data_IF_030544463239
#
_entry.id   IF_030544463239
#
_cell.length_a   1.000
_cell.length_b   1.000
_cell.length_c   1.000
_cell.angle_alpha   90.00
_cell.angle_beta   90.00
_cell.angle_gamma   90.00
#
_symmetry.space_group_name_H-M   'P 1'
#
loop_
_entity.id
_entity.type
_entity.pdbx_description
1 polymer ?
#
# COMPACT_ATOMS: atom_id res chain seq x y z
N UNK A 1 6.06 -6.56 17.11
CA UNK A 1 6.13 -6.32 16.39
C UNK A 1 5.57 -4.92 15.46
N UNK A 2 4.40 -4.13 16.50
CA UNK A 2 3.54 -3.24 15.99
C UNK A 2 4.71 -1.98 15.87
N UNK A 3 5.94 -1.97 16.32
CA UNK A 3 6.51 -0.51 16.36
C UNK A 3 7.48 -0.61 15.35
N UNK A 4 7.79 -1.45 14.70
CA UNK A 4 8.28 -1.99 13.31
C UNK A 4 7.11 -1.36 11.86
N UNK A 5 5.79 -1.86 12.21
CA UNK A 5 5.42 -1.54 11.04
C UNK A 5 4.51 0.17 11.39
N UNK A 6 4.81 0.66 12.54
CA UNK A 6 4.80 2.17 12.97
C UNK A 6 6.05 3.05 12.70
N UNK A 7 7.28 2.30 12.74
CA UNK A 7 8.18 3.39 12.55
C UNK A 7 8.49 3.34 10.92
N UNK A 8 8.04 2.31 9.85
CA UNK A 8 8.06 2.13 8.73
C UNK A 8 7.24 3.10 7.79
N UNK A 9 5.85 2.94 8.18
CA UNK A 9 4.30 4.31 8.16
C UNK A 9 4.47 5.94 7.98
N UNK A 10 5.62 5.99 9.30
CA UNK A 10 6.52 7.39 9.65
C UNK A 10 7.38 7.51 8.89
N UNK A 11 8.10 6.47 8.35
CA UNK A 11 9.47 7.14 7.42
C UNK A 11 8.66 7.39 6.09
N UNK A 12 7.39 6.35 5.92
CA UNK A 12 6.70 6.54 3.90
C UNK A 12 5.65 8.18 3.99
N UNK A 13 5.50 8.47 5.03
CA UNK A 13 5.08 9.72 5.22
C UNK A 13 5.89 10.81 5.05
N UNK A 14 7.36 10.85 5.63
CA UNK A 14 8.37 11.84 5.23
C UNK A 14 8.85 11.60 3.97
N UNK A 15 9.22 10.57 3.38
CA UNK A 15 9.19 10.32 2.20
C UNK A 15 8.55 11.30 1.02
N UNK A 16 7.06 10.90 1.16
CA UNK A 16 6.09 11.52 0.29
C UNK A 16 5.65 12.51 0.22
N UNK A 17 6.48 13.26 1.74
CA UNK A 17 6.18 14.70 1.85
C UNK A 17 7.24 15.59 1.27
N UNK A 18 8.55 14.92 1.47
CA UNK A 18 9.55 15.30 0.75
C UNK A 18 9.67 15.53 -0.39
N UNK A 19 9.37 14.16 -0.85
CA UNK A 19 9.37 14.23 -2.32
C UNK A 19 8.47 14.90 -3.25
N UNK A 20 7.38 15.26 -2.48
CA UNK A 20 6.21 16.34 -3.49
C UNK A 20 6.73 17.64 -3.47
N UNK A 21 7.73 18.14 -2.52
CA UNK A 21 8.23 19.66 -1.63
C UNK A 21 9.23 19.52 -3.13
N UNK A 22 10.38 18.58 -3.77
CA UNK A 22 11.14 18.35 -3.97
C UNK A 22 11.00 18.18 -5.39
N UNK A 23 9.59 17.70 -5.74
CA UNK A 23 9.04 17.84 -7.22
C UNK A 23 8.33 18.53 -7.92
N UNK A 24 7.76 19.37 -6.60
CA UNK A 24 7.45 20.86 -7.11
C UNK A 24 8.83 21.85 -7.54
N UNK A 25 9.55 21.80 -6.74
CA UNK A 25 10.80 22.70 -7.45
C UNK A 25 11.47 22.13 -8.97
N UNK A 26 11.72 20.73 -8.47
CA UNK A 26 11.75 20.23 -9.88
C UNK A 26 11.28 20.81 -10.77
N UNK A 27 9.93 20.71 -11.11
CA UNK A 27 8.83 21.38 -12.26
C UNK A 27 9.08 22.89 -11.91
N UNK A 28 9.03 23.87 -11.76
CA UNK A 28 9.85 24.85 -11.90
C UNK A 28 10.81 25.06 -12.21
N UNK A 29 11.76 24.64 -11.92
CA UNK A 29 13.10 24.86 -12.44
C UNK A 29 13.61 24.08 -13.67
N UNK A 30 12.35 23.54 -14.16
CA UNK A 30 12.63 22.33 -15.44
C UNK A 30 13.80 21.57 -15.15
N UNK A 31 14.17 21.39 -14.23
CA UNK A 31 15.37 20.05 -13.85
C UNK A 31 14.94 18.79 -14.06
N UNK A 32 15.22 18.16 -15.34
CA UNK A 32 15.22 16.49 -15.24
C UNK A 32 15.38 15.56 -14.46
N UNK A 33 16.70 15.97 -13.47
CA UNK A 33 17.39 15.00 -12.95
C UNK A 33 16.62 14.77 -11.40
N UNK A 34 16.18 15.78 -10.62
CA UNK A 34 15.06 16.50 -10.00
C UNK A 34 14.17 15.41 -9.97
N UNK A 35 13.35 15.73 -11.05
CA UNK A 35 12.20 14.94 -11.50
C UNK A 35 12.19 13.27 -11.37
N UNK A 36 13.38 12.92 -11.65
CA UNK A 36 13.45 11.50 -11.49
C UNK A 36 13.82 11.03 -10.59
N UNK A 37 14.60 11.43 -9.85
CA UNK A 37 15.17 11.17 -7.90
C UNK A 37 13.17 11.50 -7.57
N UNK A 38 11.87 12.06 -7.17
CA UNK A 38 11.11 12.20 -6.79
C UNK A 38 10.50 10.72 -7.03
N UNK A 39 10.20 10.85 -8.92
CA UNK A 39 9.88 9.29 -9.60
C UNK A 39 10.14 8.25 -8.29
N UNK A 40 11.82 7.59 -8.41
CA UNK A 40 11.96 6.94 -7.10
C UNK A 40 12.11 6.62 -5.74
N UNK A 41 11.66 8.46 -5.27
CA UNK A 41 11.15 8.04 -3.79
C UNK A 41 9.78 7.54 -3.84
N UNK A 42 9.46 8.15 -4.79
CA UNK A 42 7.72 7.45 -4.72
C UNK A 42 7.86 5.68 -4.82
N UNK A 43 8.50 5.35 -5.61
CA UNK A 43 8.56 3.97 -6.17
C UNK A 43 9.13 3.19 -4.57
N UNK A 44 9.96 3.80 -3.51
CA UNK A 44 10.31 3.39 -2.35
C UNK A 44 9.53 3.63 -1.19
N UNK A 45 8.76 4.52 -1.64
CA UNK A 45 7.84 5.12 -0.34
C UNK A 45 6.45 3.60 -0.58
N UNK A 46 6.41 3.69 -2.11
CA UNK A 46 5.12 2.62 -2.22
C UNK A 46 5.65 1.41 -1.65
N UNK A 47 6.93 1.08 -1.71
CA UNK A 47 7.08 -0.25 -1.29
C UNK A 47 7.14 -0.63 0.22
N UNK A 48 7.66 0.92 1.14
CA UNK A 48 7.36 0.21 2.04
C UNK A 48 5.71 0.71 2.46
N UNK A 49 5.08 0.82 1.86
CA UNK A 49 3.52 0.86 2.28
C UNK A 49 3.18 -0.41 1.97
N UNK A 50 3.47 -0.94 0.74
CA UNK A 50 3.14 -2.57 0.91
C UNK A 50 3.57 -3.65 1.98
N UNK A 51 4.94 -3.21 2.32
CA UNK A 51 5.53 -4.23 3.67
C UNK A 51 4.45 -3.91 5.00
N UNK A 52 3.68 -2.51 5.07
CA UNK A 52 3.16 -2.34 6.32
C UNK A 52 1.84 -2.60 5.76
N UNK A 53 1.53 -2.50 5.05
CA UNK A 53 -0.06 -3.02 4.41
C UNK A 53 -0.08 -4.55 4.63
N UNK A 54 0.74 -5.43 4.23
CA UNK A 54 1.21 -6.85 4.46
C UNK A 54 1.34 -7.40 5.56
N UNK A 55 1.67 -7.11 6.84
CA UNK A 55 1.75 -6.75 7.86
C UNK A 55 0.38 -7.16 8.74
N UNK A 56 -0.19 -6.26 8.27
CA UNK A 56 -1.77 -6.04 8.91
C UNK A 56 -2.05 -6.96 8.30
N UNK A 57 -2.40 -7.59 7.01
CA UNK A 57 -3.17 -8.36 6.22
C UNK A 57 -2.83 -9.55 7.14
N UNK A 58 -1.61 -10.21 6.91
CA UNK A 58 -0.99 -11.38 7.74
C UNK A 58 -1.64 -11.13 9.45
N UNK A 59 -1.16 -10.09 9.98
CA UNK A 59 -2.05 -9.98 11.38
C UNK A 59 -3.37 -10.22 11.31
N UNK A 60 -4.22 -10.02 10.09
CA UNK A 60 -5.58 -10.24 10.60
C UNK A 60 -6.23 -11.57 10.45
N UNK A 61 -4.92 -12.02 9.09
CA UNK A 61 -5.33 -13.55 8.60
C UNK A 61 -4.73 -14.55 9.97
N UNK A 62 -3.56 -14.27 10.60
CA UNK A 62 -3.55 -15.02 12.22
C UNK A 62 -4.53 -14.49 12.99
N UNK A 63 -5.32 -13.89 13.34
CA UNK A 63 -6.12 -14.02 14.55
C UNK A 63 -7.41 -14.26 14.04
N UNK A 64 -8.17 -14.59 12.59
CA UNK A 64 -8.88 -15.67 12.21
C UNK A 64 -8.43 -16.56 11.92
N UNK A 65 -7.10 -16.86 11.97
CA UNK A 65 -6.63 -18.85 11.92
C UNK A 65 -6.00 -19.01 13.35
N UNK A 66 -6.34 -18.50 14.39
CA UNK A 66 -5.63 -18.71 15.82
C UNK A 66 -6.70 -18.87 16.23
N UNK A 67 -8.06 -18.42 16.67
CA UNK A 67 -9.05 -18.75 16.62
C UNK A 67 -9.90 -19.96 16.43
N UNK A 68 -9.20 -20.14 15.17
CA UNK A 68 -9.58 -21.70 14.39
C UNK A 68 -8.95 -23.18 15.24
N UNK A 69 -7.70 -22.51 15.32
CA UNK A 69 -7.09 -23.75 16.36
C UNK A 69 -7.07 -23.83 17.70
N UNK A 70 -7.68 -22.65 18.83
CA UNK A 70 -7.51 -22.77 20.02
C UNK A 70 -8.42 -23.62 20.54
N UNK A 71 -9.57 -23.80 19.40
CA UNK A 71 -10.85 -24.81 19.63
C UNK A 71 -10.54 -26.07 19.13
N UNK A 72 -9.75 -26.44 18.75
CA UNK A 72 -9.45 -28.07 17.94
C UNK A 72 -8.48 -29.06 18.95
N UNK A 73 -8.11 -27.88 20.31
CA UNK A 73 -7.34 -29.21 21.27
C UNK A 73 -8.39 -29.68 22.05
N UNK A 74 -9.99 -29.75 22.28
CA UNK A 74 -10.58 -29.79 22.93
C UNK A 74 -12.15 -30.96 22.89
N UNK A 75 -12.74 -31.02 21.40
CA UNK A 75 -13.39 -31.62 20.90
C UNK A 75 -13.10 -32.62 19.47
N UNK A 76 -13.28 -33.67 19.76
CA UNK A 76 -12.97 -34.67 18.29
C UNK A 76 -13.58 -34.49 17.21
N UNK A 77 -13.00 -34.52 16.01
CA UNK A 77 -13.48 -35.35 14.92
C UNK A 77 -14.63 -35.87 15.05
N UNK A 78 -15.90 -35.09 14.91
CA UNK A 78 -16.89 -35.28 14.00
C UNK A 78 -17.77 -34.62 13.54
N UNK A 79 -17.66 -33.45 13.98
CA UNK A 79 -18.47 -32.36 13.67
C UNK A 79 -18.34 -31.54 12.57
N UNK A 80 -17.58 -31.47 11.16
CA UNK A 80 -17.07 -30.35 10.05
C UNK A 80 -18.36 -29.99 9.58
N UNK A 81 -19.48 -31.20 9.28
CA UNK A 81 -20.40 -30.59 8.44
C UNK A 81 -21.53 -29.66 9.39
N UNK A 82 -22.20 -30.05 10.72
CA UNK A 82 -22.06 -29.39 11.45
C UNK A 82 -22.24 -27.59 12.09
N UNK A 83 -20.70 -27.94 12.24
CA UNK A 83 -19.92 -26.64 12.23
C UNK A 83 -19.61 -25.55 10.95
N UNK A 84 -19.47 -26.55 9.83
CA UNK A 84 -20.47 -25.51 8.55
C UNK A 84 -21.75 -24.83 8.12
N UNK A 85 -22.81 -25.68 9.19
CA UNK A 85 -23.75 -25.20 9.12
C UNK A 85 -24.25 -24.15 10.18
N UNK A 86 -23.65 -24.32 11.42
CA UNK A 86 -23.34 -23.27 12.45
C UNK A 86 -23.20 -21.75 11.67
N UNK A 87 -21.65 -22.12 11.69
CA UNK A 87 -20.51 -21.45 10.98
C UNK A 87 -21.59 -20.25 10.24
N UNK A 88 -22.47 -21.21 8.65
CA UNK A 88 -23.11 -20.32 7.96
C UNK A 88 -24.19 -19.74 8.47
N UNK A 89 -24.77 -19.84 10.11
CA UNK A 89 -25.88 -19.78 10.40
C UNK A 89 -25.50 -18.28 11.43
N UNK A 90 -24.54 -18.30 12.28
CA UNK A 90 -23.97 -17.45 13.29
C UNK A 90 -23.43 -16.33 12.33
N UNK A 91 -22.27 -16.74 11.26
CA UNK A 91 -21.70 -15.47 10.77
C UNK A 91 -22.33 -14.50 10.13
N UNK A 92 -23.26 -14.38 9.79
CA UNK A 92 -24.19 -13.08 9.39
C UNK A 92 -24.36 -11.73 10.68
N UNK A 93 -23.90 -12.45 11.51
CA UNK A 93 -23.70 -11.26 12.93
C UNK A 93 -21.94 -10.56 13.05
N UNK A 94 -21.43 -11.31 12.38
CA UNK A 94 -19.66 -10.97 12.28
C UNK A 94 -19.11 -10.63 10.62
N UNK A 95 -19.81 -9.66 10.01
CA UNK A 95 -19.61 -9.04 8.82
C UNK A 95 -18.63 -8.38 9.60
N UNK A 96 -17.57 -8.81 8.94
CA UNK A 96 -15.96 -8.49 9.37
C UNK A 96 -15.88 -7.37 8.22
N UNK A 97 -16.68 -6.36 8.36
CA UNK A 97 -16.48 -5.26 7.51
C UNK A 97 -15.66 -4.93 6.84
N UNK A 98 -14.73 -4.65 5.88
CA UNK A 98 -13.64 -4.54 5.17
C UNK A 98 -13.17 -3.01 5.74
N UNK A 99 -12.91 -2.95 7.28
CA UNK A 99 -12.49 -1.70 7.96
C UNK A 99 -11.68 -0.62 6.86
N UNK A 100 -12.43 0.66 6.80
CA UNK A 100 -11.86 2.04 5.78
C UNK A 100 -10.44 1.86 5.54
N UNK A 101 -9.93 1.63 6.73
CA UNK A 101 -8.25 2.17 6.30
C UNK A 101 -7.38 0.42 5.32
N UNK A 102 -8.43 -0.65 5.00
CA UNK A 102 -7.41 -1.55 4.34
C UNK A 102 -7.93 -0.96 2.65
N UNK A 103 -8.52 -0.34 2.43
CA UNK A 103 -8.96 0.21 1.21
C UNK A 103 -8.35 1.60 0.99
N UNK A 104 -8.09 2.31 1.86
CA UNK A 104 -7.12 3.55 2.10
C UNK A 104 -6.15 3.17 1.72
N UNK A 105 -5.54 1.61 1.90
CA UNK A 105 -4.08 1.37 1.98
C UNK A 105 -3.80 1.14 0.56
N UNK A 106 -4.67 -0.55 0.13
CA UNK A 106 -4.60 -0.49 -1.28
C UNK A 106 -4.93 0.97 -2.24
N UNK A 107 -6.37 1.99 -2.16
CA UNK A 107 -5.85 3.10 -2.54
C UNK A 107 -4.50 4.01 -2.48
N UNK A 108 -4.16 3.69 -1.52
CA UNK A 108 -2.34 4.73 -1.60
C UNK A 108 -1.29 3.81 -2.17
N UNK A 109 -1.51 2.80 -2.43
CA UNK A 109 -0.46 2.16 -3.39
C UNK A 109 -1.13 2.88 -4.73
N UNK A 110 -2.41 2.51 -5.16
CA UNK A 110 -2.63 3.14 -6.98
C UNK A 110 -2.35 4.32 -6.67
N UNK A 111 -2.72 5.02 -5.53
CA UNK A 111 -2.16 6.70 -6.32
C UNK A 111 -0.67 6.83 -6.06
N UNK A 112 0.44 5.80 -5.20
CA UNK A 112 1.43 6.09 -5.66
C UNK A 112 2.25 5.38 -6.94
N UNK A 113 1.49 4.38 -7.34
CA UNK A 113 1.94 4.00 -8.77
C UNK A 113 1.55 4.63 -9.71
N UNK A 114 0.43 5.30 -9.60
CA UNK A 114 -0.02 6.13 -10.91
C UNK A 114 1.04 7.67 -10.61
N UNK A 115 1.48 7.91 -9.31
CA UNK A 115 1.86 9.08 -9.29
C UNK A 115 3.41 8.91 -10.34
N UNK A 116 4.50 7.76 -9.90
CA UNK A 116 5.12 7.09 -10.31
C UNK A 116 5.31 7.29 -11.97
N UNK A 117 4.11 6.37 -12.74
CA UNK A 117 3.78 6.87 -13.94
C UNK A 117 3.97 7.90 -14.42
N UNK A 118 3.04 9.03 -13.74
CA UNK A 118 2.96 10.62 -13.77
C UNK A 118 4.42 11.39 -13.76
N UNK A 119 5.09 11.51 -12.64
CA UNK A 119 6.57 11.51 -13.06
C UNK A 119 7.66 10.94 -14.28
N UNK A 120 6.87 9.87 -14.57
CA UNK A 120 8.15 9.11 -15.38
C UNK A 120 7.74 9.78 -16.87
N UNK A 121 5.96 10.16 -16.65
CA UNK A 121 5.75 10.64 -18.44
C UNK A 121 5.61 12.17 -18.16
N UNK A 122 6.20 12.66 -17.32
CA UNK A 122 6.31 14.29 -17.38
C UNK A 122 8.10 14.22 -17.62
N UNK A 123 8.74 13.70 -17.25
CA UNK A 123 9.89 13.50 -17.17
C UNK A 123 10.01 13.47 -19.02
N UNK A 124 9.68 12.34 -19.64
CA UNK A 124 9.26 11.84 -20.72
C UNK A 124 8.94 13.22 -21.76
N UNK A 125 8.00 13.80 -21.22
CA UNK A 125 7.41 15.00 -22.28
C UNK A 125 8.32 16.11 -22.24
N UNK A 126 9.13 16.68 -20.79
CA UNK A 126 10.01 17.50 -20.53
C UNK A 126 11.27 17.40 -21.72
N UNK A 127 11.70 15.66 -21.67
CA UNK A 127 12.75 15.62 -23.01
C UNK A 127 12.43 15.40 -24.15
N UNK A 128 10.93 15.85 -24.82
CA UNK A 128 10.38 15.90 -25.99
C UNK A 128 10.47 16.93 -26.45
N UNK A 129 9.87 18.48 -25.59
CA UNK A 129 9.99 19.91 -25.95
C UNK A 129 10.91 20.63 -26.42
N UNK A 130 12.20 20.29 -25.67
CA UNK A 130 13.57 20.80 -26.46
C UNK A 130 13.77 20.59 -27.43
N UNK A 131 13.51 19.26 -27.69
CA UNK A 131 14.21 18.32 -29.41
C UNK A 131 12.57 19.30 -30.71
N UNK A 132 11.63 19.49 -30.34
CA UNK A 132 10.61 20.48 -31.09
C UNK A 132 11.53 21.50 -31.19
N UNK A 133 12.24 22.41 -30.41
CA UNK A 133 12.60 23.53 -30.60
C UNK A 133 13.55 23.65 -30.95
N UNK A 134 14.74 22.79 -31.23
CA UNK A 134 16.05 22.23 -31.61
C UNK A 134 15.73 21.67 -33.29
N UNK A 135 14.49 21.76 -33.56
CA UNK A 135 14.32 20.76 -34.92
C UNK A 135 13.75 21.79 -35.91
N UNK A 136 12.91 23.04 -34.93
CA UNK A 136 11.93 24.31 -36.03
C UNK A 136 13.08 25.14 -36.20
#
# INVERSE_FOLDING_TARGET
>A
MQNLSISCALVCLIILGSSALVGLFGVVKHQISAVLVTGVMYLLAGTFALFTLTIIHFKRRSECQGRGNAEEGALGTGNERLRNQLRNHYLPAREVAGGWSLELGWAALALCTAASALWILLARVMRYSPLTTILA
#
